data_IF_853671850160
#
_entry.id   IF_853671850160
#
_cell.length_a   1.000
_cell.length_b   1.000
_cell.length_c   1.000
_cell.angle_alpha   90.00
_cell.angle_beta   90.00
_cell.angle_gamma   90.00
#
_symmetry.space_group_name_H-M   'P 1'
#
loop_
_entity.id
_entity.type
_entity.pdbx_description
1 polymer ?
#
# COMPACT_ATOMS: atom_id res chain seq x y z
N UNK A 1 -22.94 7.15 3.57
CA UNK A 1 -22.43 6.85 4.51
C UNK A 1 -21.08 6.39 4.18
N UNK A 2 -19.90 6.84 4.60
CA UNK A 2 -18.43 6.16 4.33
C UNK A 2 -18.28 5.20 5.58
N UNK A 3 -17.81 4.15 4.70
CA UNK A 3 -17.63 2.80 5.35
C UNK A 3 -16.39 3.48 6.38
N UNK A 4 -16.90 2.79 7.73
CA UNK A 4 -15.87 3.40 8.82
C UNK A 4 -14.44 2.61 8.49
N UNK A 5 -13.59 3.13 8.18
CA UNK A 5 -12.13 2.60 7.55
C UNK A 5 -11.38 2.08 9.22
N UNK A 6 -11.53 0.52 8.82
CA UNK A 6 -10.73 0.23 10.26
C UNK A 6 -9.33 -0.70 9.95
N UNK A 7 -8.66 -1.00 11.06
CA UNK A 7 -7.85 -1.51 10.96
C UNK A 7 -7.52 -2.90 10.46
N UNK A 8 -9.04 -3.64 10.71
CA UNK A 8 -9.76 -5.16 10.51
C UNK A 8 -9.61 -5.31 8.54
N UNK A 9 -10.18 -4.20 8.47
CA UNK A 9 -10.30 -3.75 6.52
C UNK A 9 -8.71 -3.86 5.78
N UNK A 10 -7.83 -2.88 6.89
CA UNK A 10 -6.38 -2.81 6.07
C UNK A 10 -5.55 -4.03 6.24
N UNK A 11 -6.06 -5.09 7.53
CA UNK A 11 -5.50 -6.37 7.46
C UNK A 11 -5.96 -7.30 6.30
N UNK A 12 -7.34 -7.42 5.92
CA UNK A 12 -7.49 -7.91 5.44
C UNK A 12 -6.76 -7.27 3.76
N UNK A 13 -6.96 -6.38 3.61
CA UNK A 13 -6.40 -5.58 1.92
C UNK A 13 -4.73 -5.67 2.23
N UNK A 14 -4.02 -6.27 3.59
CA UNK A 14 -2.44 -6.48 3.34
C UNK A 14 -2.56 -7.89 2.85
N UNK A 15 -3.35 -8.36 3.59
CA UNK A 15 -3.34 -10.28 3.27
C UNK A 15 -3.58 -10.47 2.32
N UNK A 16 -4.67 -9.68 1.29
CA UNK A 16 -4.99 -10.17 0.02
C UNK A 16 -3.44 -9.57 -1.00
N UNK A 17 -3.07 -8.63 -0.45
CA UNK A 17 -1.91 -8.00 -1.11
C UNK A 17 -1.07 -8.91 -1.20
N UNK A 18 -0.69 -9.36 -0.22
CA UNK A 18 0.54 -10.87 -0.14
C UNK A 18 0.45 -12.10 -0.71
N UNK A 19 -0.62 -12.30 -0.83
CA UNK A 19 -1.00 -13.53 -2.06
C UNK A 19 -0.79 -13.20 -3.28
N UNK A 20 -1.04 -12.09 -3.58
CA UNK A 20 -1.00 -11.40 -4.96
C UNK A 20 0.24 -11.31 -5.20
N UNK A 21 1.35 -10.92 -4.55
CA UNK A 21 2.69 -10.90 -4.41
C UNK A 21 3.47 -11.97 -4.41
N UNK A 22 2.93 -13.36 -4.06
CA UNK A 22 3.63 -14.74 -3.71
C UNK A 22 2.90 -15.25 -4.86
N UNK A 23 1.56 -14.64 -5.74
CA UNK A 23 1.74 -15.50 -7.04
C UNK A 23 2.20 -15.26 -8.35
N UNK A 24 2.26 -13.65 -8.36
CA UNK A 24 3.09 -12.85 -9.04
C UNK A 24 4.67 -13.45 -9.02
N UNK A 25 5.24 -13.89 -8.09
CA UNK A 25 6.27 -14.10 -7.71
C UNK A 25 6.67 -15.45 -8.59
N UNK A 26 5.52 -16.21 -7.97
CA UNK A 26 5.85 -17.27 -8.68
C UNK A 26 5.62 -17.83 -10.04
N UNK A 27 4.90 -16.87 -10.58
CA UNK A 27 4.49 -16.98 -11.93
C UNK A 27 5.79 -15.78 -13.10
N UNK A 28 6.57 -15.59 -12.08
CA UNK A 28 7.34 -14.70 -13.26
C UNK A 28 7.86 -14.72 -14.22
N UNK A 29 7.91 -16.82 -15.04
CA UNK A 29 8.46 -17.25 -15.77
C UNK A 29 7.50 -17.01 -16.99
N UNK A 30 6.02 -17.19 -16.51
CA UNK A 30 4.97 -17.49 -17.63
C UNK A 30 4.41 -16.00 -17.58
N UNK A 31 4.11 -15.26 -18.91
CA UNK A 31 3.99 -14.10 -19.80
C UNK A 31 2.51 -13.46 -19.37
N UNK A 32 1.54 -14.26 -19.67
CA UNK A 32 0.28 -14.27 -19.14
C UNK A 32 -0.32 -14.01 -17.87
N UNK A 33 0.13 -15.28 -16.92
CA UNK A 33 -0.22 -15.49 -15.56
C UNK A 33 0.92 -14.24 -14.99
N UNK A 34 1.72 -13.68 -15.23
CA UNK A 34 2.94 -12.93 -14.48
C UNK A 34 1.78 -11.62 -14.73
N UNK A 35 1.65 -10.82 -15.70
CA UNK A 35 0.78 -9.82 -16.23
C UNK A 35 -0.33 -9.58 -15.31
N UNK A 36 -1.23 -10.60 -15.46
CA UNK A 36 -2.73 -10.94 -14.43
C UNK A 36 -2.25 -10.56 -13.04
N UNK A 37 -1.36 -11.55 -12.90
CA UNK A 37 -1.06 -11.18 -11.08
C UNK A 37 -0.38 -9.85 -10.71
N UNK A 38 0.43 -9.75 -11.67
CA UNK A 38 1.08 -8.14 -11.40
C UNK A 38 -0.10 -6.84 -11.72
N UNK A 39 -1.00 -7.05 -12.28
CA UNK A 39 -2.29 -6.04 -12.72
C UNK A 39 -3.16 -6.08 -11.15
N UNK A 40 -3.48 -7.54 -10.64
CA UNK A 40 -3.65 -7.80 -9.39
C UNK A 40 -3.16 -6.97 -8.36
N UNK A 41 -1.61 -6.92 -8.21
CA UNK A 41 -0.95 -6.44 -7.45
C UNK A 41 -0.80 -5.11 -7.02
N UNK A 42 -0.95 -4.38 -8.26
CA UNK A 42 -1.03 -2.94 -8.64
C UNK A 42 -2.66 -2.13 -7.72
N UNK A 43 -4.02 -3.42 -8.52
CA UNK A 43 -5.00 -2.50 -8.37
C UNK A 43 -4.96 -2.77 -6.58
N UNK A 44 -4.38 -4.14 -5.74
CA UNK A 44 -4.63 -4.40 -4.11
C UNK A 44 -3.40 -3.50 -3.78
N UNK A 45 -2.49 -2.62 -3.94
CA UNK A 45 -1.76 -2.01 -3.44
C UNK A 45 -2.02 -0.71 -3.39
N UNK A 46 -2.84 0.16 -4.51
CA UNK A 46 -4.19 1.36 -4.69
C UNK A 46 -4.44 1.36 -3.05
N UNK A 47 -5.74 0.29 -3.20
CA UNK A 47 -6.43 0.52 -2.35
C UNK A 47 -5.70 0.09 -0.57
N UNK A 48 -4.82 -0.44 -1.05
CA UNK A 48 -3.84 -1.16 0.72
C UNK A 48 -3.09 0.32 0.96
N UNK A 49 -2.47 1.01 0.29
CA UNK A 49 -2.00 2.10 0.89
C UNK A 49 -2.80 3.39 1.12
N UNK A 50 -4.18 3.57 0.69
CA UNK A 50 -5.46 4.48 0.59
C UNK A 50 -5.66 4.33 2.24
N UNK A 51 -5.82 3.02 2.30
CA UNK A 51 -6.25 2.61 3.79
C UNK A 51 -5.26 2.98 4.68
N UNK A 52 -3.95 2.08 4.42
CA UNK A 52 -2.71 2.48 5.69
C UNK A 52 -2.74 3.93 5.86
N UNK A 53 -2.61 4.96 4.93
CA UNK A 53 -2.42 6.27 5.78
C UNK A 53 -3.93 6.33 6.08
N UNK A 54 -5.25 6.61 5.79
CA UNK A 54 -6.71 6.60 6.48
C UNK A 54 -6.57 6.21 8.13
N UNK A 55 -6.45 4.76 7.86
CA UNK A 55 -6.33 4.07 9.40
C UNK A 55 -5.41 4.83 10.12
N UNK A 56 -4.11 5.32 9.73
CA UNK A 56 -3.19 5.91 10.61
C UNK A 56 -3.73 7.25 11.23
N UNK A 57 -4.54 8.45 10.47
CA UNK A 57 -4.99 9.45 10.72
C UNK A 57 -6.22 8.76 11.73
N UNK A 58 -7.14 8.39 11.14
CA UNK A 58 -7.92 7.59 12.70
C UNK A 58 -7.26 7.18 13.84
N UNK A 59 -5.95 6.73 14.27
CA UNK A 59 -5.55 5.69 15.31
C UNK A 59 -5.14 7.42 15.50
N UNK A 60 -4.63 8.51 14.93
CA UNK A 60 -3.56 9.43 15.55
C UNK A 60 -4.53 10.82 15.80
N UNK A 61 -6.27 10.15 15.68
CA UNK A 61 -7.11 11.55 16.02
C UNK A 61 -7.10 12.33 14.99
N UNK A 62 -6.38 12.50 14.11
CA UNK A 62 -5.84 13.67 13.18
C UNK A 62 -7.35 13.63 11.86
N UNK A 63 -7.54 14.92 11.56
CA UNK A 63 -8.42 15.42 10.88
C UNK A 63 -7.80 15.33 8.96
N UNK A 64 -6.52 15.25 9.14
CA UNK A 64 -5.40 15.43 7.90
C UNK A 64 -6.54 14.39 6.86
N UNK A 65 -6.15 15.35 5.66
CA UNK A 65 -7.41 14.18 4.50
C UNK A 65 -6.88 14.31 3.07
N UNK A 66 -4.89 14.64 3.01
CA UNK A 66 -4.75 14.63 2.24
C UNK A 66 -3.56 13.58 2.02
N UNK A 67 -3.09 12.77 1.10
CA UNK A 67 -2.12 11.51 1.69
C UNK A 67 -0.38 11.94 2.03
N UNK A 68 -0.40 13.07 1.00
CA UNK A 68 1.61 13.31 1.22
C UNK A 68 1.28 13.92 2.42
N UNK A 69 0.50 14.60 3.29
CA UNK A 69 0.71 15.28 4.57
C UNK A 69 0.34 14.24 5.89
N UNK A 70 -0.67 13.24 5.58
CA UNK A 70 -0.79 11.89 6.17
C UNK A 70 0.55 11.09 6.43
N UNK A 71 1.40 10.63 5.28
CA UNK A 71 2.46 10.11 5.84
C UNK A 71 3.54 11.02 6.43
N UNK A 72 3.26 12.34 6.35
CA UNK A 72 4.46 12.89 7.31
C UNK A 72 3.86 13.10 8.55
N UNK A 73 2.94 12.99 8.65
CA UNK A 73 2.38 12.57 10.26
C UNK A 73 2.54 11.61 10.45
N UNK A 74 2.63 10.33 9.99
CA UNK A 74 2.50 9.19 10.62
C UNK A 74 4.20 8.74 10.63
N UNK A 75 5.07 9.82 10.23
CA UNK A 75 6.62 9.48 10.49
C UNK A 75 7.18 10.24 11.70
N UNK A 76 6.31 11.14 11.81
CA UNK A 76 6.42 12.37 13.08
C UNK A 76 5.62 11.07 14.68
N UNK A 77 4.89 10.50 14.00
CA UNK A 77 4.07 9.59 15.13
C UNK A 77 5.04 8.33 15.48
N UNK A 78 6.18 8.04 14.89
CA UNK A 78 6.94 6.63 14.61
C UNK A 78 6.00 5.63 14.26
N UNK A 79 5.50 5.90 13.33
CA UNK A 79 4.57 4.89 12.85
C UNK A 79 4.95 3.88 11.63
N UNK A 80 5.50 4.76 10.97
CA UNK A 80 6.74 4.69 9.74
C UNK A 80 8.32 4.82 10.23
N UNK A 81 9.13 4.12 9.26
CA UNK A 81 10.56 4.69 9.35
C UNK A 81 11.03 5.63 8.47
N UNK A 82 10.96 5.78 7.69
CA UNK A 82 10.33 6.73 6.32
C UNK A 82 9.86 7.53 5.63
N UNK A 83 9.40 8.97 5.99
CA UNK A 83 8.42 9.21 5.38
C UNK A 83 8.52 9.62 3.47
N UNK A 84 10.36 9.63 3.20
CA UNK A 84 10.69 9.47 2.00
C UNK A 84 9.97 7.79 0.95
N UNK A 85 10.20 7.08 1.56
CA UNK A 85 10.34 5.86 1.24
C UNK A 85 7.96 5.86 1.29
N UNK A 86 7.82 6.23 2.27
CA UNK A 86 6.32 6.17 1.98
C UNK A 86 5.56 7.49 1.16
N UNK A 87 6.57 8.53 0.71
CA UNK A 87 6.30 9.28 -0.56
C UNK A 87 5.87 9.27 -2.12
N UNK A 88 7.30 7.94 -1.47
CA UNK A 88 7.42 7.52 -3.09
C UNK A 88 6.85 6.46 -3.86
N UNK A 89 5.70 5.79 -2.36
CA UNK A 89 4.24 4.34 -2.59
C UNK A 89 3.28 5.56 -3.21
N UNK A 90 3.48 6.87 -2.66
CA UNK A 90 2.38 7.70 -2.82
C UNK A 90 2.34 8.13 -4.11
N UNK A 91 3.03 8.20 -4.75
CA UNK A 91 3.64 8.80 -6.04
C UNK A 91 3.49 7.65 -6.95
N UNK A 92 4.23 6.05 -6.91
CA UNK A 92 3.82 5.21 -7.50
C UNK A 92 1.98 4.87 -8.03
N UNK A 93 1.21 5.16 -6.73
CA UNK A 93 -0.08 4.91 -6.58
C UNK A 93 -0.71 6.03 -7.72
N UNK A 94 -0.09 7.32 -7.67
CA UNK A 94 -0.67 8.86 -8.66
C UNK A 94 -0.43 7.94 -9.56
N UNK A 95 0.65 7.11 -10.71
CA UNK A 95 1.15 6.86 -11.68
C UNK A 95 0.64 5.32 -11.90
N UNK A 96 -0.08 4.42 -11.03
CA UNK A 96 -0.58 2.91 -11.28
C UNK A 96 -2.24 3.35 -12.61
N UNK A 97 -2.90 4.31 -12.71
CA UNK A 97 -3.82 4.60 -13.42
C UNK A 97 -3.15 4.21 -14.96
N UNK A 98 -1.54 4.87 -14.84
CA UNK A 98 -1.30 4.44 -16.69
C UNK A 98 -0.43 3.21 -16.56
N UNK A 99 -0.95 2.44 -15.91
CA UNK A 99 -0.20 0.70 -15.90
C UNK A 99 -0.77 0.05 -16.54
N UNK A 100 -1.18 0.37 -18.19
CA UNK A 100 -1.83 -0.06 -19.10
C UNK A 100 -0.39 -0.13 -20.18
N UNK A 101 0.49 0.54 -19.81
CA UNK A 101 1.75 1.07 -20.41
C UNK A 101 2.98 -0.26 -19.18
N UNK A 102 3.33 -1.18 -20.11
CA UNK A 102 4.33 -2.06 -19.90
C UNK A 102 5.40 -1.55 -18.57
N UNK A 103 5.65 -0.52 -19.26
CA UNK A 103 7.21 -0.17 -18.41
C UNK A 103 6.32 0.63 -17.01
N UNK A 104 5.62 1.40 -16.96
CA UNK A 104 5.10 1.57 -16.09
C UNK A 104 4.15 0.58 -15.25
N UNK A 105 3.66 -0.08 -15.29
CA UNK A 105 3.24 -1.29 -14.61
C UNK A 105 4.51 -1.98 -13.61
N UNK A 106 6.03 -2.39 -14.64
CA UNK A 106 6.83 -2.95 -14.07
C UNK A 106 7.30 -1.98 -12.83
N UNK A 107 8.02 -0.68 -13.12
CA UNK A 107 7.65 0.10 -12.40
C UNK A 107 7.03 0.56 -11.20
N UNK A 108 5.87 0.37 -11.32
CA UNK A 108 4.50 0.34 -9.51
C UNK A 108 4.67 -1.13 -9.43
N UNK A 109 4.80 -2.18 -10.14
CA UNK A 109 5.17 -3.24 -9.47
C UNK A 109 6.57 -3.61 -8.53
N UNK A 110 7.69 -2.79 -8.86
CA UNK A 110 8.30 -2.71 -7.83
C UNK A 110 8.45 -1.80 -6.90
N UNK A 111 7.72 -1.10 -6.79
CA UNK A 111 7.07 -0.20 -5.35
C UNK A 111 5.84 -1.49 -4.29
N UNK A 112 4.93 -1.76 -5.66
CA UNK A 112 4.66 -2.99 -4.27
C UNK A 112 5.31 -3.89 -3.81
N UNK A 113 6.40 -4.61 -4.16
CA UNK A 113 7.05 -5.26 -3.39
C UNK A 113 7.78 -4.80 -2.35
N UNK A 114 8.09 -3.44 -3.00
CA UNK A 114 9.17 -2.52 -1.65
C UNK A 114 7.58 -2.29 -0.51
N UNK A 115 6.24 -2.19 -1.23
CA UNK A 115 5.59 -1.50 0.15
C UNK A 115 5.12 -2.54 1.00
N UNK A 116 4.78 -3.95 0.21
CA UNK A 116 4.46 -5.04 1.54
C UNK A 116 5.26 -5.37 2.79
N UNK A 117 6.51 -5.25 2.73
CA UNK A 117 7.36 -5.33 3.93
C UNK A 117 7.11 -3.90 4.99
N UNK A 118 6.78 -3.11 4.63
CA UNK A 118 6.61 -1.56 4.78
C UNK A 118 5.03 -1.36 5.88
N UNK A 119 4.32 -1.80 5.01
CA UNK A 119 2.52 -1.66 5.33
C UNK A 119 2.31 -3.04 6.43
N UNK A 120 2.96 -4.05 6.29
CA UNK A 120 3.44 -4.96 7.54
C UNK A 120 3.77 -4.69 8.83
N UNK A 121 4.84 -3.43 8.33
CA UNK A 121 5.43 -3.15 10.06
C UNK A 121 4.46 -1.64 10.64
N UNK A 122 3.68 -1.21 9.80
CA UNK A 122 2.69 -0.51 10.05
C UNK A 122 1.86 -0.83 10.78
N UNK A 123 1.04 -2.11 10.24
CA UNK A 123 0.12 -2.88 11.33
C UNK A 123 0.24 -3.74 12.30
N UNK A 124 1.78 -3.94 12.36
CA UNK A 124 2.50 -4.50 13.50
C UNK A 124 2.45 -3.18 14.47
N UNK A 125 2.42 -1.98 14.66
CA UNK A 125 2.60 -0.73 15.11
C UNK A 125 1.08 -0.57 15.43
N UNK A 126 0.22 -0.22 14.71
CA UNK A 126 -1.28 0.04 14.67
C UNK A 126 -1.84 -0.69 15.55
N UNK A 127 -1.83 -2.27 15.65
CA UNK A 127 -1.99 -3.26 16.74
C UNK A 127 -1.11 -3.24 18.19
N UNK A 128 -0.83 -2.36 18.17
CA UNK A 128 0.36 -1.93 19.40
C UNK A 128 -0.58 -0.70 20.25
N UNK A 129 -1.17 -0.06 19.56
CA UNK A 129 -1.18 1.59 19.49
C UNK A 129 -2.49 1.27 20.79
N UNK A 130 -3.05 1.73 21.77
CA UNK A 130 -3.67 1.38 22.85
C UNK A 130 -5.16 2.27 22.94
#
# INVERSE_FOLDING_TARGET
MARDVSIHELKKAVATLAEAVAFATASRNDDVPFRLARDACIQRFEYSIELAWKVSMRALGSQIKHAKVAVREMARADLIDSAETWLDFIEARNNSSHSYDENVAQKVFAQVEAFLPEVQKLLARLERLP
#
